data_IF_284425550657
#
_entry.id   IF_284425550657
#
_cell.length_a   1.000
_cell.length_b   1.000
_cell.length_c   1.000
_cell.angle_alpha   90.00
_cell.angle_beta   90.00
_cell.angle_gamma   90.00
#
_symmetry.space_group_name_H-M   'P 1'
#
loop_
_entity.id
_entity.type
_entity.pdbx_description
1 polymer ?
#
# COMPACT_ATOMS: atom_id res chain seq x y z
N UNK A 1 -4.88 -11.40 13.22
CA UNK A 1 -5.66 -12.58 13.06
C UNK A 1 -5.61 -13.56 14.20
N UNK A 2 -4.33 -14.09 15.17
CA UNK A 2 -4.65 -14.93 16.18
C UNK A 2 -5.03 -14.04 17.18
N UNK A 3 -4.30 -12.96 17.56
CA UNK A 3 -4.20 -12.42 18.60
C UNK A 3 -5.74 -11.70 18.76
N UNK A 4 -6.56 -11.50 17.38
CA UNK A 4 -7.96 -10.66 17.41
C UNK A 4 -9.07 -12.12 17.81
N UNK A 5 -8.63 -13.21 17.11
CA UNK A 5 -9.86 -14.30 17.88
C UNK A 5 -9.57 -14.51 19.36
N UNK A 6 -8.25 -14.89 20.03
CA UNK A 6 -8.22 -14.55 21.64
C UNK A 6 -8.94 -13.69 22.00
N UNK A 7 -8.53 -12.34 22.25
CA UNK A 7 -9.48 -10.98 22.28
C UNK A 7 -10.92 -11.40 22.30
N UNK A 8 -11.40 -11.34 20.85
CA UNK A 8 -13.06 -11.63 20.73
C UNK A 8 -13.67 -12.80 21.48
N UNK A 9 -12.61 -14.01 21.92
CA UNK A 9 -13.53 -15.36 22.44
C UNK A 9 -13.34 -14.50 23.98
N UNK A 10 -11.92 -14.23 24.30
CA UNK A 10 -11.74 -13.78 25.95
C UNK A 10 -13.36 -12.65 26.30
N UNK A 11 -13.39 -12.04 25.55
CA UNK A 11 -14.36 -10.90 25.82
C UNK A 11 -15.86 -11.53 25.45
N UNK A 12 -16.19 -12.25 24.98
CA UNK A 12 -17.28 -12.67 25.09
C UNK A 12 -17.69 -14.16 26.43
N UNK A 13 -16.13 -14.60 26.94
CA UNK A 13 -16.28 -15.42 27.84
C UNK A 13 -16.99 -14.35 29.63
N UNK A 14 -15.82 -13.04 29.14
CA UNK A 14 -16.16 -12.20 30.64
C UNK A 14 -17.60 -12.05 30.31
N UNK A 15 -18.19 -11.64 28.86
CA UNK A 15 -19.95 -11.29 29.44
C UNK A 15 -20.46 -12.43 29.77
N UNK A 16 -20.63 -13.32 29.28
CA UNK A 16 -21.14 -14.68 30.53
C UNK A 16 -20.97 -15.06 31.18
N UNK A 17 -19.62 -14.55 31.93
CA UNK A 17 -19.67 -14.75 33.00
C UNK A 17 -20.25 -13.69 33.89
N UNK A 18 -20.20 -12.26 33.50
CA UNK A 18 -20.82 -11.48 34.28
C UNK A 18 -22.54 -11.52 34.39
N UNK A 19 -22.68 -11.97 32.98
CA UNK A 19 -24.07 -12.39 32.93
C UNK A 19 -24.64 -13.17 33.64
N UNK A 20 -24.15 -14.40 34.14
CA UNK A 20 -24.18 -15.37 34.84
C UNK A 20 -23.85 -15.13 36.42
N UNK A 21 -23.05 -14.40 36.63
CA UNK A 21 -22.69 -14.19 38.32
C UNK A 21 -23.77 -12.41 38.48
N UNK A 22 -24.07 -11.93 37.55
CA UNK A 22 -25.14 -10.83 38.12
C UNK A 22 -26.81 -10.93 37.98
N UNK A 23 -26.73 -12.51 37.53
CA UNK A 23 -28.21 -13.08 37.44
C UNK A 23 -28.24 -14.03 38.97
N UNK A 24 -27.05 -14.48 39.12
CA UNK A 24 -27.11 -15.01 40.42
C UNK A 24 -27.02 -13.66 41.90
N UNK A 25 -27.00 -12.70 41.32
CA UNK A 25 -26.92 -11.84 42.51
C UNK A 25 -28.60 -11.28 42.52
N UNK A 26 -28.89 -11.07 41.12
CA UNK A 26 -30.85 -10.78 41.15
C UNK A 26 -31.49 -12.11 41.98
N UNK A 27 -30.89 -12.95 41.98
CA UNK A 27 -31.90 -14.37 41.94
C UNK A 27 -31.84 -14.96 43.61
N UNK A 28 -30.68 -14.40 43.85
CA UNK A 28 -30.19 -15.11 45.24
C UNK A 28 -31.26 -14.81 46.63
N UNK A 29 -32.16 -14.25 46.13
CA UNK A 29 -33.15 -13.98 47.22
C UNK A 29 -33.07 -13.89 49.01
N UNK A 30 -32.13 -13.28 49.65
CA UNK A 30 -31.90 -13.49 51.03
C UNK A 30 -31.15 -14.97 51.03
N UNK A 31 -30.78 -15.47 50.35
CA UNK A 31 -29.42 -16.38 50.57
C UNK A 31 -28.56 -16.13 50.40
N UNK A 32 -27.84 -15.68 52.05
CA UNK A 32 -26.75 -15.33 52.22
C UNK A 32 -25.83 -15.64 51.28
N UNK A 33 -24.93 -17.19 51.32
CA UNK A 33 -24.08 -18.09 50.99
C UNK A 33 -24.17 -17.70 49.23
N UNK A 34 -25.66 -18.03 48.77
CA UNK A 34 -25.48 -17.48 47.35
C UNK A 34 -25.62 -16.01 46.63
N UNK A 35 -25.26 -15.53 47.71
CA UNK A 35 -25.63 -14.11 47.33
C UNK A 35 -23.89 -14.12 47.19
N UNK A 36 -22.83 -14.20 48.41
CA UNK A 36 -21.29 -14.34 48.60
C UNK A 36 -20.43 -15.04 47.64
N UNK A 37 -21.18 -16.28 46.96
CA UNK A 37 -20.79 -17.24 45.54
C UNK A 37 -20.79 -16.08 44.63
N UNK A 38 -22.20 -15.88 44.18
CA UNK A 38 -21.57 -14.81 43.01
C UNK A 38 -21.51 -13.64 42.75
N UNK A 39 -21.49 -12.67 44.03
CA UNK A 39 -20.61 -11.43 44.24
C UNK A 39 -19.01 -11.83 43.86
N UNK A 40 -18.68 -13.30 44.37
CA UNK A 40 -17.23 -13.96 44.09
C UNK A 40 -16.77 -14.03 42.97
N UNK A 41 -17.63 -14.62 42.13
CA UNK A 41 -17.45 -14.61 40.59
C UNK A 41 -17.30 -13.10 39.58
N UNK A 42 -18.65 -12.05 40.20
CA UNK A 42 -18.55 -10.62 39.61
C UNK A 42 -17.38 -10.14 39.52
N UNK A 43 -16.80 -10.34 40.93
CA UNK A 43 -15.61 -9.44 41.23
C UNK A 43 -14.30 -10.27 41.22
N UNK A 44 -14.16 -11.59 40.35
CA UNK A 44 -13.21 -12.11 39.91
C UNK A 44 -12.67 -11.60 38.44
N UNK A 45 -14.51 -11.72 37.90
CA UNK A 45 -14.50 -11.27 36.30
C UNK A 45 -14.15 -9.97 36.21
N UNK A 46 -14.19 -8.82 36.99
CA UNK A 46 -13.47 -7.46 36.74
C UNK A 46 -12.57 -7.32 37.28
N UNK A 47 -12.26 -8.22 38.05
CA UNK A 47 -10.38 -7.65 38.35
C UNK A 47 -9.51 -8.84 37.10
N UNK A 48 -10.05 -9.72 36.21
CA UNK A 48 -9.68 -10.61 35.14
C UNK A 48 -9.48 -9.48 33.95
N UNK A 49 -10.74 -8.63 33.62
CA UNK A 49 -11.31 -7.46 32.80
C UNK A 49 -9.74 -6.59 32.99
N UNK A 50 -9.69 -6.31 34.75
CA UNK A 50 -8.17 -4.86 34.81
C UNK A 50 -7.13 -5.77 34.28
N UNK A 51 -7.03 -6.12 34.34
CA UNK A 51 -5.49 -7.00 34.01
C UNK A 51 -5.53 -6.78 32.72
N UNK A 52 -6.17 -7.29 32.09
CA UNK A 52 -6.35 -7.21 30.50
C UNK A 52 -6.08 -6.22 29.96
N UNK A 53 -6.87 -5.40 30.35
CA UNK A 53 -6.54 -3.62 30.25
C UNK A 53 -5.63 -3.19 30.51
N UNK A 54 -4.95 -3.76 32.00
CA UNK A 54 -3.56 -3.08 32.33
C UNK A 54 -2.40 -3.65 31.57
N UNK A 55 -2.43 -5.08 30.87
CA UNK A 55 -1.33 -5.64 29.97
C UNK A 55 -1.45 -4.58 28.79
N UNK A 56 -2.70 -4.49 28.27
CA UNK A 56 -2.80 -4.23 26.80
C UNK A 56 -1.90 -2.89 26.69
N UNK A 57 -1.93 -2.05 27.93
CA UNK A 57 -1.50 -0.22 28.34
C UNK A 57 -0.24 -0.59 28.27
N UNK A 58 0.26 -1.45 29.09
CA UNK A 58 1.61 -1.67 29.53
C UNK A 58 2.80 -2.29 27.91
N UNK A 59 1.83 -2.88 26.81
CA UNK A 59 2.70 -3.67 25.74
C UNK A 59 2.82 -2.07 25.22
N UNK A 60 1.43 -1.26 24.85
CA UNK A 60 1.37 0.02 24.06
C UNK A 60 2.58 1.02 24.33
N UNK A 61 2.58 1.19 25.98
CA UNK A 61 4.07 2.36 26.19
C UNK A 61 4.92 1.88 25.88
N UNK A 62 5.09 0.32 26.09
CA UNK A 62 6.39 -0.01 25.89
C UNK A 62 6.81 -0.04 24.13
N UNK A 63 5.98 -0.30 23.55
CA UNK A 63 6.28 0.00 22.03
C UNK A 63 6.83 1.03 21.48
N UNK A 64 5.22 1.87 22.19
CA UNK A 64 6.33 3.72 21.76
C UNK A 64 7.38 3.85 22.14
N UNK A 65 8.17 3.53 22.95
CA UNK A 65 9.75 3.59 23.72
C UNK A 65 9.93 3.38 22.84
N UNK A 66 10.00 1.60 22.39
CA UNK A 66 10.78 1.42 21.64
C UNK A 66 11.11 1.98 20.28
N UNK A 67 10.22 2.22 19.41
CA UNK A 67 9.90 2.71 18.00
C UNK A 67 9.79 4.29 18.04
N UNK A 68 9.98 4.54 18.77
CA UNK A 68 10.68 6.54 18.47
C UNK A 68 9.19 6.91 17.48
N UNK A 69 7.65 6.41 18.31
CA UNK A 69 6.69 7.13 17.22
C UNK A 69 5.97 7.34 18.32
N UNK A 70 5.32 8.98 18.11
CA UNK A 70 4.12 9.33 18.97
C UNK A 70 2.87 8.85 19.01
N UNK A 71 2.25 8.22 17.96
CA UNK A 71 1.64 7.57 17.71
C UNK A 71 1.71 5.89 17.91
N UNK A 72 1.22 5.31 18.90
CA UNK A 72 -0.41 4.53 18.20
C UNK A 72 -0.89 3.81 19.44
N UNK A 73 -1.93 3.19 19.07
CA UNK A 73 -3.12 2.32 19.63
C UNK A 73 -4.33 2.30 19.15
N UNK A 74 -5.29 1.10 18.03
CA UNK A 74 -4.68 -0.22 18.25
C UNK A 74 -4.60 -0.98 17.31
N UNK A 75 -3.06 -1.67 17.46
CA UNK A 75 -2.30 -2.26 17.41
C UNK A 75 -2.62 -2.57 15.48
N UNK A 76 -2.85 -1.41 14.67
CA UNK A 76 -2.44 -1.65 13.05
C UNK A 76 -4.07 -2.02 12.18
N UNK A 77 -4.59 -1.38 12.37
CA UNK A 77 -6.02 -1.44 10.99
C UNK A 77 -5.21 -0.82 9.33
N UNK A 78 -5.22 -2.12 8.77
CA UNK A 78 -5.40 -1.24 7.43
C UNK A 78 -6.81 -1.91 7.17
N UNK A 79 -8.11 -0.86 7.45
CA UNK A 79 -8.81 -1.77 6.64
C UNK A 79 -8.93 -1.25 4.99
N UNK A 80 -8.78 -2.46 4.26
CA UNK A 80 -9.04 -2.48 2.93
C UNK A 80 -10.22 -2.15 1.92
N UNK A 81 -11.56 -1.83 2.94
CA UNK A 81 -12.66 -0.90 2.41
C UNK A 81 -12.58 0.09 1.80
N UNK A 82 -11.40 0.81 2.11
CA UNK A 82 -11.37 2.39 1.19
C UNK A 82 -10.31 2.52 0.42
N UNK A 83 -9.28 0.54 0.65
CA UNK A 83 -8.74 1.41 -0.88
C UNK A 83 -9.06 0.74 -2.28
N UNK A 84 -9.93 1.34 -2.59
CA UNK A 84 -10.42 0.75 -4.21
C UNK A 84 -11.91 1.68 -4.24
N UNK A 85 -12.60 2.41 -3.92
CA UNK A 85 -14.03 2.81 -4.00
C UNK A 85 -14.40 4.16 -3.84
N UNK A 86 -13.86 5.37 -4.68
CA UNK A 86 -14.76 6.69 -4.91
C UNK A 86 -16.56 6.45 -4.95
N UNK A 87 -16.88 6.75 -3.52
CA UNK A 87 -17.75 7.07 -3.28
C UNK A 87 -18.83 8.42 -3.55
N UNK A 88 -19.00 9.12 -5.00
CA UNK A 88 -19.67 10.44 -4.56
C UNK A 88 -19.82 10.79 -3.79
N UNK A 89 -19.96 11.35 -2.54
CA UNK A 89 -20.22 12.37 -1.43
C UNK A 89 -20.97 13.63 -1.97
N UNK A 90 -22.31 13.52 -2.53
CA UNK A 90 -23.19 14.34 -3.05
C UNK A 90 -23.04 15.70 -2.22
N UNK A 91 -22.49 16.62 -2.21
CA UNK A 91 -22.37 18.08 -1.42
C UNK A 91 -23.86 18.75 -1.57
N UNK A 92 -24.93 18.24 -0.70
CA UNK A 92 -25.43 19.51 -0.58
C UNK A 92 -25.38 20.70 -0.32
N UNK A 93 -25.27 22.09 -0.22
CA UNK A 93 -25.08 22.94 -0.12
C UNK A 93 -27.11 23.50 -0.63
N UNK A 94 -27.07 23.94 1.09
CA UNK A 94 -28.37 24.86 1.02
C UNK A 94 -28.32 26.06 1.29
N UNK A 95 -28.66 27.28 0.94
CA UNK A 95 -28.93 28.66 1.28
C UNK A 95 -28.19 29.63 0.97
N UNK A 96 -28.82 30.84 0.66
CA UNK A 96 -28.10 32.23 1.01
C UNK A 96 -29.31 33.47 -0.25
N UNK A 97 -30.23 33.18 -0.11
CA UNK A 97 -30.92 34.52 -1.06
C UNK A 97 -30.08 36.03 -0.68
N UNK A 98 -29.99 36.44 -1.87
CA UNK A 98 -29.70 37.87 -1.56
C UNK A 98 -29.62 38.79 -3.11
N UNK A 99 -30.71 39.51 -2.81
CA UNK A 99 -31.12 40.43 -3.87
C UNK A 99 -30.49 41.56 -3.95
N UNK A 100 -30.06 41.74 -5.40
CA UNK A 100 -29.32 43.24 -5.53
C UNK A 100 -30.21 43.58 -6.60
N UNK A 101 -30.55 45.47 -6.28
CA UNK A 101 -31.72 46.18 -6.97
C UNK A 101 -31.00 46.28 -8.23
N UNK A 102 -32.29 46.72 -9.29
CA UNK A 102 -32.60 47.10 -10.65
C UNK A 102 -32.08 48.66 -10.92
N UNK A 103 -30.69 48.30 -11.87
CA UNK A 103 -30.76 49.86 -12.64
C UNK A 103 -31.57 49.62 -13.89
N UNK A 104 -32.19 51.15 -14.56
CA UNK A 104 -32.86 50.95 -15.38
C UNK A 104 -32.52 51.09 -16.67
N UNK A 105 -32.85 50.76 -17.67
CA UNK A 105 -32.78 50.43 -19.29
C UNK A 105 -32.10 49.29 -19.87
N UNK A 106 -31.56 48.29 -19.30
CA UNK A 106 -30.99 47.37 -20.51
C UNK A 106 -31.95 46.12 -21.00
N UNK A 107 -32.03 46.04 -21.86
CA UNK A 107 -32.85 44.97 -22.95
C UNK A 107 -32.63 44.09 -21.95
N UNK A 108 -34.27 43.29 -22.29
CA UNK A 108 -34.42 42.03 -21.22
C UNK A 108 -33.81 40.68 -21.81
N UNK A 109 -32.89 40.43 -20.36
CA UNK A 109 -32.36 39.40 -20.49
C UNK A 109 -33.45 38.13 -19.93
N UNK A 110 -33.31 37.11 -20.57
CA UNK A 110 -33.89 35.53 -20.26
C UNK A 110 -33.59 35.54 -18.48
N UNK A 111 -34.66 35.70 -17.64
CA UNK A 111 -35.11 36.02 -16.23
C UNK A 111 -33.95 34.56 -15.78
N UNK A 112 -34.09 33.60 -16.34
CA UNK A 112 -33.13 32.50 -15.23
C UNK A 112 -32.08 31.69 -16.38
N UNK A 113 -30.99 31.62 -16.12
CA UNK A 113 -30.61 30.24 -16.75
C UNK A 113 -30.48 29.11 -16.26
N UNK A 114 -30.41 27.85 -17.37
CA UNK A 114 -30.41 26.89 -16.57
C UNK A 114 -29.74 26.39 -15.64
N UNK A 115 -29.97 25.23 -14.76
CA UNK A 115 -28.92 24.90 -14.01
C UNK A 115 -27.42 24.64 -14.54
N UNK A 116 -26.79 24.71 -13.59
CA UNK A 116 -25.46 25.01 -14.02
C UNK A 116 -24.62 25.68 -15.36
N UNK A 117 -25.38 26.85 -15.73
CA UNK A 117 -24.84 27.63 -16.54
C UNK A 117 -24.98 29.37 -15.82
N UNK A 118 -23.66 30.06 -16.08
CA UNK A 118 -24.03 30.87 -14.89
C UNK A 118 -24.25 32.44 -15.78
N UNK A 119 -25.04 33.40 -15.62
CA UNK A 119 -25.54 34.59 -17.05
C UNK A 119 -24.14 35.55 -17.14
N UNK A 120 -23.53 35.71 -18.03
CA UNK A 120 -22.27 36.57 -18.43
C UNK A 120 -22.81 37.75 -19.26
N UNK A 121 -22.50 38.74 -17.96
CA UNK A 121 -23.24 39.76 -19.42
C UNK A 121 -22.02 40.97 -20.02
N UNK A 122 -22.01 41.35 -21.29
CA UNK A 122 -20.99 42.26 -21.81
C UNK A 122 -21.63 42.99 -22.74
N UNK A 123 -20.97 44.38 -23.10
CA UNK A 123 -21.27 45.54 -23.42
C UNK A 123 -22.77 45.35 -24.79
N UNK A 124 -22.48 44.34 -25.56
CA UNK A 124 -23.16 43.80 -26.61
C UNK A 124 -24.28 42.37 -26.24
N UNK A 125 -24.71 42.39 -24.94
CA UNK A 125 -25.73 41.98 -24.71
C UNK A 125 -25.32 40.24 -23.53
N UNK A 126 -26.02 39.70 -23.08
CA UNK A 126 -25.83 38.54 -22.21
C UNK A 126 -26.19 37.32 -22.55
N UNK A 127 -24.97 36.41 -22.38
CA UNK A 127 -25.20 34.88 -22.38
C UNK A 127 -25.45 33.54 -21.60
N UNK A 128 -25.99 32.86 -21.52
CA UNK A 128 -25.29 31.72 -20.34
C UNK A 128 -24.15 31.42 -20.50
N UNK A 129 -23.81 30.95 -20.26
CA UNK A 129 -22.34 30.00 -20.38
C UNK A 129 -22.23 28.84 -19.20
N UNK A 130 -21.85 27.51 -19.41
CA UNK A 130 -21.33 26.62 -19.07
C UNK A 130 -20.71 27.02 -17.91
N UNK A 131 -20.71 26.95 -16.87
CA UNK A 131 -19.58 27.35 -15.36
C UNK A 131 -19.11 25.68 -15.30
N UNK A 132 -18.45 25.25 -15.61
CA UNK A 132 -17.65 24.21 -15.17
C UNK A 132 -16.32 25.29 -14.48
N UNK A 133 -16.50 25.73 -13.12
CA UNK A 133 -15.80 25.75 -12.47
C UNK A 133 -14.98 24.40 -12.24
N UNK A 134 -13.85 24.53 -12.93
CA UNK A 134 -12.78 23.20 -12.59
C UNK A 134 -12.19 24.36 -11.40
N UNK A 135 -12.40 24.32 -10.29
CA UNK A 135 -11.75 24.36 -9.31
C UNK A 135 -10.23 23.87 -9.52
N UNK A 136 -9.79 24.38 -10.20
CA UNK A 136 -7.72 24.10 -9.83
C UNK A 136 -7.60 23.66 -8.69
N UNK A 137 -7.98 22.17 -8.59
CA UNK A 137 -7.04 21.82 -7.20
C UNK A 137 -5.81 22.39 -6.61
N UNK A 138 -6.14 23.14 -5.68
CA UNK A 138 -5.00 23.38 -5.08
C UNK A 138 -3.91 22.40 -4.91
N UNK A 139 -2.89 22.45 -5.31
CA UNK A 139 -2.07 21.30 -5.61
C UNK A 139 -1.25 21.66 -4.26
N UNK A 140 -1.66 20.98 -3.33
CA UNK A 140 -1.01 20.81 -1.72
C UNK A 140 0.24 20.10 -2.23
N UNK A 141 1.07 19.90 -3.23
CA UNK A 141 2.22 19.52 -3.40
C UNK A 141 2.24 18.22 -3.28
N UNK A 142 1.08 17.36 -2.84
CA UNK A 142 0.79 15.79 -2.74
C UNK A 142 0.45 15.22 -4.50
N UNK A 143 0.53 13.98 -4.24
CA UNK A 143 0.27 13.00 -5.30
C UNK A 143 -0.42 12.03 -4.77
N UNK A 144 -1.75 11.79 -4.96
CA UNK A 144 -2.81 10.39 -4.97
C UNK A 144 -2.01 9.19 -4.64
N UNK A 145 -1.14 8.80 -5.43
CA UNK A 145 0.43 8.01 -5.27
C UNK A 145 1.18 7.99 -4.55
N UNK A 146 1.03 7.26 -3.43
CA UNK A 146 2.05 7.84 -2.30
C UNK A 146 3.65 7.33 -2.99
N UNK A 147 3.98 6.56 -3.74
CA UNK A 147 5.01 6.16 -4.42
C UNK A 147 5.39 6.99 -5.60
N UNK A 148 4.64 8.08 -5.74
CA UNK A 148 4.87 9.38 -6.60
C UNK A 148 5.23 10.47 -5.82
N UNK A 149 6.23 11.62 -6.61
CA UNK A 149 6.48 12.91 -6.26
C UNK A 149 6.45 13.77 -7.40
N UNK A 150 5.81 15.07 -6.50
CA UNK A 150 5.04 16.32 -7.14
C UNK A 150 6.21 16.57 -8.02
N UNK A 151 6.20 16.73 -9.16
CA UNK A 151 7.57 17.05 -10.11
C UNK A 151 6.93 18.29 -10.87
N UNK A 152 8.20 19.48 -10.53
CA UNK A 152 7.56 20.31 -11.80
C UNK A 152 9.09 21.11 -11.95
N UNK A 153 8.68 21.29 -13.55
CA UNK A 153 10.13 20.96 -14.36
C UNK A 153 11.37 22.48 -13.68
N UNK A 154 12.38 22.55 -14.05
CA UNK A 154 13.13 23.53 -13.59
C UNK A 154 13.13 24.66 -14.68
N UNK A 155 13.09 25.75 -14.66
CA UNK A 155 12.77 26.83 -15.29
C UNK A 155 11.19 27.51 -15.35
N UNK A 156 10.62 27.78 -14.40
CA UNK A 156 9.68 28.36 -14.05
C UNK A 156 8.96 29.61 -15.03
N UNK A 157 8.62 28.91 -16.25
CA UNK A 157 8.21 29.49 -17.40
C UNK A 157 6.25 29.77 -17.07
N UNK A 158 5.75 30.77 -17.23
CA UNK A 158 4.54 30.47 -17.35
C UNK A 158 3.75 29.68 -18.04
N UNK A 159 3.53 28.53 -18.08
CA UNK A 159 2.60 27.47 -18.74
C UNK A 159 3.43 26.09 -18.24
N UNK A 160 4.17 25.67 -17.75
CA UNK A 160 4.66 24.47 -17.57
C UNK A 160 3.63 24.06 -16.12
N UNK A 161 2.81 22.86 -16.93
CA UNK A 161 2.25 21.56 -16.01
C UNK A 161 3.27 20.94 -15.22
N UNK A 162 2.87 21.23 -13.49
CA UNK A 162 3.14 20.35 -12.82
C UNK A 162 2.90 18.67 -12.87
N UNK A 163 3.25 17.92 -12.79
CA UNK A 163 2.48 16.36 -12.81
C UNK A 163 2.94 15.44 -11.84
N UNK A 164 2.41 14.43 -11.21
CA UNK A 164 3.53 13.51 -10.30
C UNK A 164 3.78 12.15 -11.43
N UNK A 165 4.90 11.82 -10.80
CA UNK A 165 5.63 10.84 -11.48
C UNK A 165 6.49 10.15 -10.19
N UNK A 166 6.71 8.78 -10.76
CA UNK A 166 7.94 7.78 -10.00
C UNK A 166 8.83 8.96 -9.26
N UNK A 167 9.65 9.13 -8.50
CA UNK A 167 11.09 9.61 -8.58
C UNK A 167 12.08 9.12 -9.28
N UNK A 168 12.68 10.92 -10.03
CA UNK A 168 13.57 10.46 -10.59
C UNK A 168 14.33 9.06 -9.72
N UNK A 169 15.27 8.08 -10.63
CA UNK A 169 15.80 6.92 -10.31
C UNK A 169 17.20 7.64 -9.59
N UNK A 170 17.54 7.51 -8.69
CA UNK A 170 18.85 7.92 -7.59
C UNK A 170 20.06 8.32 -8.88
N UNK A 171 20.70 9.18 -8.90
CA UNK A 171 21.77 9.65 -10.07
C UNK A 171 22.39 8.44 -9.69
N UNK A 172 22.53 7.73 -10.95
CA UNK A 172 23.41 6.41 -11.05
C UNK A 172 24.77 6.52 -10.80
N UNK A 173 25.00 5.70 -9.51
CA UNK A 173 26.46 5.40 -8.89
C UNK A 173 27.09 5.26 -10.31
N UNK A 174 28.24 6.19 -10.69
CA UNK A 174 29.25 5.71 -11.61
C UNK A 174 29.97 4.31 -11.56
N UNK A 175 29.80 3.69 -10.65
CA UNK A 175 30.67 2.57 -10.65
C UNK A 175 29.44 1.18 -10.14
N UNK A 176 29.05 0.41 -10.40
CA UNK A 176 29.14 -0.82 -9.79
C UNK A 176 27.70 -0.92 -8.57
N UNK A 177 27.85 -1.80 -7.53
CA UNK A 177 27.06 -1.93 -6.33
C UNK A 177 28.14 -1.99 -5.45
N UNK A 178 28.33 -0.89 -4.87
CA UNK A 178 29.04 -0.46 -4.06
C UNK A 178 28.98 -0.81 -2.70
N UNK A 179 27.60 -1.29 -2.03
CA UNK A 179 27.02 -1.91 -1.28
C UNK A 179 26.69 -3.05 -1.30
N UNK A 180 26.72 -3.64 -2.35
CA UNK A 180 26.48 -5.41 -2.52
C UNK A 180 27.04 -6.15 -1.68
N UNK A 181 26.54 -6.95 -1.01
CA UNK A 181 26.80 -8.33 -0.42
C UNK A 181 26.22 -9.36 -1.10
N UNK A 182 27.00 -10.53 -0.85
CA UNK A 182 26.88 -12.05 -1.25
C UNK A 182 25.19 -12.11 -1.33
N UNK A 183 24.61 -12.67 -2.28
CA UNK A 183 23.41 -13.19 -1.99
C UNK A 183 23.04 -14.24 -0.82
N UNK A 184 21.98 -14.19 -0.46
CA UNK A 184 21.89 -15.20 1.01
C UNK A 184 21.54 -16.16 0.23
N UNK A 185 23.01 -17.48 1.34
CA UNK A 185 22.81 -18.84 0.78
C UNK A 185 21.14 -19.49 1.14
N UNK A 186 20.46 -19.00 1.58
CA UNK A 186 19.27 -19.83 1.36
C UNK A 186 18.18 -19.21 0.00
N UNK A 187 18.74 -18.64 -0.58
CA UNK A 187 18.05 -18.48 -1.66
C UNK A 187 18.48 -19.23 -2.42
N UNK A 188 17.64 -20.40 -3.57
CA UNK A 188 17.97 -21.27 -4.79
C UNK A 188 18.63 -19.95 -5.60
N UNK A 189 19.68 -19.99 -6.98
CA UNK A 189 19.93 -19.27 -8.18
C UNK A 189 19.98 -20.44 -9.06
N UNK A 190 19.32 -19.94 -10.22
CA UNK A 190 19.69 -19.90 -11.51
C UNK A 190 21.22 -20.06 -11.93
N UNK A 191 21.94 -21.16 -12.40
CA UNK A 191 23.11 -21.27 -13.41
C UNK A 191 22.88 -19.96 -14.20
N UNK A 192 24.13 -19.16 -13.82
CA UNK A 192 24.14 -17.76 -14.74
C UNK A 192 23.27 -16.22 -14.27
N UNK A 193 22.49 -16.97 -13.21
CA UNK A 193 21.62 -15.75 -12.40
C UNK A 193 22.70 -14.61 -12.41
N UNK A 194 23.92 -14.77 -12.22
CA UNK A 194 24.74 -13.43 -12.37
C UNK A 194 26.39 -14.09 -13.17
N UNK A 195 26.72 -12.87 -13.38
CA UNK A 195 28.25 -13.04 -14.48
C UNK A 195 29.15 -13.70 -13.59
N UNK A 196 29.47 -15.30 -13.45
CA UNK A 196 30.36 -16.09 -12.30
C UNK A 196 31.64 -15.77 -13.15
N UNK A 197 31.90 -14.98 -14.04
CA UNK A 197 33.29 -14.35 -14.33
C UNK A 197 33.95 -13.59 -13.65
N UNK A 198 33.04 -12.29 -13.18
CA UNK A 198 33.18 -11.58 -12.44
C UNK A 198 32.64 -11.44 -10.46
N UNK A 199 31.61 -11.86 -11.07
CA UNK A 199 31.30 -12.77 -9.18
C UNK A 199 30.87 -13.72 -8.88
N UNK A 200 31.24 -15.24 -8.73
CA UNK A 200 30.38 -16.93 -8.40
C UNK A 200 29.49 -16.78 -7.34
N UNK A 201 29.72 -16.03 -6.62
CA UNK A 201 28.49 -15.90 -5.55
C UNK A 201 27.24 -15.32 -5.75
N UNK A 202 26.74 -14.13 -6.95
CA UNK A 202 25.75 -13.13 -6.76
C UNK A 202 25.59 -12.58 -5.87
N UNK A 203 25.60 -11.05 -6.33
CA UNK A 203 25.09 -10.19 -5.16
C UNK A 203 24.41 -9.12 -5.38
N UNK A 204 23.64 -8.57 -4.12
CA UNK A 204 22.86 -7.52 -4.12
C UNK A 204 22.85 -6.63 -2.97
N UNK A 205 22.46 -5.20 -3.54
CA UNK A 205 22.74 -4.48 -2.42
C UNK A 205 22.34 -4.96 -0.76
N UNK A 206 23.30 -4.34 0.12
CA UNK A 206 22.78 -4.99 1.43
C UNK A 206 21.37 -4.52 2.29
N UNK A 207 20.98 -3.11 1.15
CA UNK A 207 19.63 -2.84 1.55
C UNK A 207 18.33 -3.70 1.26
N UNK A 208 18.56 -4.48 0.08
CA UNK A 208 17.69 -6.03 -0.10
C UNK A 208 18.05 -6.91 0.62
N UNK A 209 18.87 -7.54 0.85
CA UNK A 209 19.27 -8.46 1.33
C UNK A 209 18.44 -9.22 2.16
N UNK A 210 18.22 -8.92 3.50
CA UNK A 210 17.56 -9.22 4.60
C UNK A 210 16.25 -9.56 4.22
N UNK A 211 15.54 -8.76 3.60
CA UNK A 211 14.09 -8.96 2.93
C UNK A 211 14.09 -9.78 2.07
N UNK A 212 15.11 -9.97 1.03
CA UNK A 212 14.89 -10.91 0.06
C UNK A 212 14.69 -11.78 0.60
N UNK A 213 15.61 -12.67 1.60
CA UNK A 213 16.03 -13.69 2.34
C UNK A 213 14.28 -14.19 3.34
N UNK A 214 14.34 -13.16 3.81
CA UNK A 214 12.40 -13.22 4.80
C UNK A 214 11.41 -13.65 3.26
N UNK A 215 11.50 -13.07 2.49
CA UNK A 215 10.37 -12.97 1.39
C UNK A 215 10.48 -14.08 0.85
N UNK A 216 11.74 -14.96 0.53
CA UNK A 216 12.34 -16.29 0.14
C UNK A 216 11.13 -17.21 1.18
N UNK A 217 11.74 -17.06 2.35
CA UNK A 217 11.44 -18.23 3.12
C UNK A 217 10.17 -17.67 3.70
N UNK A 218 9.21 -17.31 3.88
CA UNK A 218 7.42 -17.12 3.45
C UNK A 218 7.40 -17.92 2.29
N UNK A 219 7.58 -17.07 1.03
CA UNK A 219 7.57 -18.29 -0.08
C UNK A 219 7.17 -19.61 -0.01
N UNK A 220 8.80 -20.45 0.51
CA UNK A 220 8.57 -21.75 0.81
C UNK A 220 7.87 -21.86 1.95
N UNK A 221 7.96 -21.34 2.59
CA UNK A 221 6.46 -21.93 4.09
C UNK A 221 5.29 -22.09 3.17
N UNK A 222 4.76 -21.48 2.22
CA UNK A 222 3.52 -21.49 1.46
C UNK A 222 3.72 -22.66 0.69
N UNK A 223 4.57 -23.45 0.17
CA UNK A 223 4.74 -24.64 -0.62
C UNK A 223 5.40 -24.32 -2.23
N UNK A 224 5.70 -23.07 -2.30
CA UNK A 224 6.00 -22.63 -3.63
C UNK A 224 8.03 -22.20 -3.54
N UNK A 225 7.99 -23.27 -4.67
CA UNK A 225 9.54 -23.19 -4.80
C UNK A 225 10.20 -21.71 -5.82
N UNK A 226 10.87 -21.25 -5.25
CA UNK A 226 11.17 -20.30 -6.49
C UNK A 226 12.58 -19.87 -6.10
N UNK A 227 13.54 -18.96 -7.13
CA UNK A 227 15.07 -19.18 -7.07
C UNK A 227 14.93 -17.29 -8.03
N UNK A 228 16.06 -17.16 -8.07
CA UNK A 228 16.84 -15.68 -8.20
C UNK A 228 17.55 -16.67 -9.35
N UNK A 229 16.88 -15.42 -10.99
CA UNK A 229 17.18 -16.07 -12.11
C UNK A 229 18.07 -15.10 -12.95
N UNK A 230 18.17 -13.49 -12.07
CA UNK A 230 18.93 -12.71 -13.01
C UNK A 230 19.46 -11.63 -11.26
N UNK A 231 20.77 -11.42 -11.43
CA UNK A 231 21.03 -10.46 -9.70
C UNK A 231 22.76 -10.16 -10.53
N UNK A 232 23.38 -8.97 -9.59
CA UNK A 232 24.17 -8.37 -9.53
C UNK A 232 25.53 -9.30 -9.79
N UNK A 233 26.24 -9.34 -10.58
CA UNK A 233 26.26 -8.76 -11.71
C UNK A 233 25.49 -9.14 -12.84
N UNK A 234 24.36 -8.88 -13.35
CA UNK A 234 23.97 -9.46 -14.84
C UNK A 234 24.97 -9.70 -15.70
N UNK A 235 24.53 -11.04 -16.63
CA UNK A 235 24.74 -11.45 -17.74
C UNK A 235 25.50 -10.54 -18.77
N UNK A 236 26.70 -10.03 -18.82
CA UNK A 236 27.23 -8.69 -20.02
C UNK A 236 27.47 -7.54 -19.40
N UNK A 237 26.97 -7.66 -18.07
CA UNK A 237 27.36 -6.39 -17.17
C UNK A 237 29.20 -5.22 -17.96
N UNK A 238 28.57 -4.15 -18.12
CA UNK A 238 29.60 -3.63 -18.03
C UNK A 238 29.90 -2.45 -17.40
N UNK A 239 30.45 -2.20 -16.81
CA UNK A 239 30.94 -0.96 -15.48
C UNK A 239 30.65 0.33 -16.53
N UNK A 240 30.74 0.41 -17.48
CA UNK A 240 30.77 1.56 -18.91
C UNK A 240 29.85 1.79 -19.21
N UNK A 241 28.53 0.72 -19.05
CA UNK A 241 27.33 0.74 -19.58
C UNK A 241 26.65 -0.06 -18.62
N UNK A 242 26.16 0.87 -17.71
CA UNK A 242 25.25 -0.15 -16.77
C UNK A 242 24.02 -0.14 -17.22
N UNK A 243 23.41 0.23 -18.44
CA UNK A 243 21.67 0.68 -18.97
C UNK A 243 22.23 -0.31 -19.58
N UNK A 244 23.19 -1.22 -20.33
CA UNK A 244 23.40 -1.85 -21.76
C UNK A 244 22.52 -3.11 -21.42
N UNK A 245 22.22 -3.93 -20.52
CA UNK A 245 21.38 -4.92 -20.66
C UNK A 245 19.77 -4.67 -20.11
N UNK A 246 19.31 -3.56 -19.03
CA UNK A 246 18.27 -3.21 -18.86
C UNK A 246 17.32 -1.77 -19.10
N UNK A 247 16.46 -1.44 -19.67
CA UNK A 247 16.20 -0.11 -19.20
C UNK A 247 15.99 0.91 -17.77
N UNK A 248 16.38 0.00 -16.31
CA UNK A 248 16.47 0.37 -15.61
C UNK A 248 18.06 0.14 -14.82
N UNK A 249 18.82 0.97 -14.27
CA UNK A 249 19.91 0.46 -13.38
C UNK A 249 20.01 -0.18 -12.55
N UNK A 250 18.98 -0.45 -11.90
CA UNK A 250 18.86 -1.29 -10.24
C UNK A 250 19.52 -2.76 -10.67
N UNK A 251 20.02 -3.57 -11.64
CA UNK A 251 20.46 -4.64 -12.06
C UNK A 251 22.29 -3.89 -11.36
N UNK A 252 22.49 -3.18 -12.36
CA UNK A 252 23.74 -2.63 -12.57
C UNK A 252 24.21 -2.12 -10.97
N UNK A 253 23.43 -1.61 -10.14
CA UNK A 253 23.78 -1.03 -8.64
C UNK A 253 22.82 -2.18 -7.46
N UNK A 254 22.33 -3.38 -7.68
CA UNK A 254 22.05 -4.54 -7.17
C UNK A 254 20.96 -4.19 -6.10
N UNK A 255 20.10 -3.41 -6.65
CA UNK A 255 18.95 -2.94 -5.39
C UNK A 255 17.37 -3.43 -6.22
N UNK A 256 17.85 -4.27 -7.35
CA UNK A 256 16.83 -5.55 -7.88
C UNK A 256 17.32 -6.64 -8.44
N UNK A 257 16.30 -7.90 -8.35
CA UNK A 257 16.64 -9.22 -8.92
C UNK A 257 15.58 -9.62 -9.45
N UNK A 258 15.80 -10.52 -10.68
CA UNK A 258 14.77 -11.12 -10.99
C UNK A 258 14.78 -12.30 -10.69
N UNK A 259 13.06 -12.97 -10.16
CA UNK A 259 12.63 -14.34 -9.59
C UNK A 259 11.89 -14.96 -10.51
N UNK A 260 12.09 -16.27 -10.27
CA UNK A 260 11.20 -16.90 -11.15
C UNK A 260 10.89 -18.07 -10.27
N UNK A 261 10.07 -19.01 -10.52
CA UNK A 261 9.18 -20.07 -9.92
C UNK A 261 10.91 -21.45 -10.45
N UNK A 262 10.56 -22.46 -9.56
CA UNK A 262 11.60 -23.29 -9.54
C UNK A 262 10.80 -24.66 -9.11
N UNK A 263 10.27 -25.38 -10.17
CA UNK A 263 9.57 -26.57 -10.33
C UNK A 263 7.93 -26.16 -9.41
N UNK A 264 7.42 -24.90 -9.57
CA UNK A 264 6.03 -24.44 -9.32
C UNK A 264 5.35 -24.03 -10.32
N UNK A 265 4.36 -23.68 -10.67
CA UNK A 265 3.98 -23.39 -12.06
C UNK A 265 3.84 -21.52 -11.21
N UNK A 266 3.07 -20.77 -12.74
CA UNK A 266 2.94 -19.75 -12.60
C UNK A 266 1.66 -19.13 -12.38
N UNK A 267 1.08 -20.09 -11.83
CA UNK A 267 0.23 -19.51 -11.21
C UNK A 267 -0.75 -18.46 -10.70
N UNK A 268 -1.99 -17.80 -10.70
CA UNK A 268 -2.38 -16.86 -10.01
C UNK A 268 -2.15 -16.66 -8.72
N UNK A 269 -2.31 -18.14 -8.38
CA UNK A 269 -2.09 -18.01 -6.37
C UNK A 269 -0.43 -17.78 -6.06
N UNK A 270 -0.34 -18.26 -6.76
CA UNK A 270 1.88 -18.89 -6.73
C UNK A 270 2.18 -17.22 -6.92
N UNK A 271 1.55 -16.34 -7.97
CA UNK A 271 1.91 -15.41 -7.99
C UNK A 271 1.76 -14.00 -6.96
N UNK A 272 0.13 -14.56 -6.33
CA UNK A 272 -0.19 -13.84 -5.20
C UNK A 272 0.77 -13.81 -4.35
N UNK A 273 1.58 -15.14 -3.99
CA UNK A 273 1.82 -15.28 -2.61
C UNK A 273 3.25 -14.45 -2.75
N UNK A 274 4.09 -14.65 -4.22
CA UNK A 274 5.03 -13.97 -4.41
C UNK A 274 4.83 -12.44 -4.12
N UNK A 275 4.04 -11.63 -4.58
CA UNK A 275 3.77 -10.12 -4.79
C UNK A 275 3.15 -9.79 -3.19
N UNK A 276 2.78 -10.62 -2.29
CA UNK A 276 2.68 -10.40 -1.14
C UNK A 276 3.02 -10.44 -0.08
N UNK A 277 4.06 -11.64 -0.39
CA UNK A 277 5.51 -11.30 0.68
C UNK A 277 6.32 -10.19 -0.04
N UNK A 278 6.61 -10.17 -0.82
CA UNK A 278 7.49 -8.84 -1.02
C UNK A 278 6.96 -7.54 -0.47
N UNK A 279 5.68 -7.90 -0.43
CA UNK A 279 4.89 -6.19 0.03
C UNK A 279 5.20 -6.35 1.58
N UNK A 280 5.15 -7.64 2.22
CA UNK A 280 5.39 -7.99 3.97
C UNK A 280 6.95 -7.40 4.33
N UNK A 281 7.80 -7.36 3.02
CA UNK A 281 9.29 -6.92 3.80
C UNK A 281 9.81 -5.56 3.02
N UNK A 282 8.50 -4.66 2.86
CA UNK A 282 8.72 -3.73 2.31
C UNK A 282 9.44 -3.72 0.90
N UNK A 283 9.54 -4.70 0.02
CA UNK A 283 9.87 -5.18 -1.43
C UNK A 283 8.83 -4.65 -2.29
N UNK A 284 8.82 -4.64 -3.04
CA UNK A 284 8.02 -4.27 -4.48
C UNK A 284 7.82 -5.42 -5.77
N UNK A 285 7.31 -6.73 -5.73
CA UNK A 285 7.46 -7.52 -7.21
C UNK A 285 6.25 -7.01 -8.00
N UNK A 286 6.69 -7.21 -9.72
CA UNK A 286 6.10 -6.61 -10.51
C UNK A 286 6.26 -7.69 -11.39
N UNK A 287 5.46 -8.78 -11.87
CA UNK A 287 5.23 -9.52 -12.66
C UNK A 287 5.11 -9.30 -14.06
N UNK A 288 6.10 -9.94 -14.81
CA UNK A 288 6.42 -9.10 -16.29
C UNK A 288 5.66 -10.11 -16.98
N UNK A 289 4.85 -10.09 -17.68
CA UNK A 289 4.50 -10.52 -19.27
C UNK A 289 4.44 -10.11 -20.63
N UNK A 290 4.72 -11.22 -21.49
CA UNK A 290 4.63 -10.53 -23.11
C UNK A 290 3.73 -9.77 -23.20
N UNK A 291 2.75 -10.67 -23.25
CA UNK A 291 1.28 -9.96 -24.40
C UNK A 291 0.09 -9.39 -22.90
N UNK A 292 -0.61 -8.28 -23.48
CA UNK A 292 -1.48 -7.91 -22.09
C UNK A 292 -2.77 -8.81 -22.17
N UNK A 293 -3.01 -9.82 -23.06
CA UNK A 293 -4.02 -10.73 -23.16
C UNK A 293 -4.04 -11.25 -21.77
N UNK A 294 -2.25 -12.14 -21.63
CA UNK A 294 -2.08 -12.65 -20.49
C UNK A 294 -2.10 -11.66 -19.01
N UNK A 295 -1.80 -10.48 -18.73
CA UNK A 295 -2.15 -9.34 -18.18
C UNK A 295 -3.16 -9.37 -17.40
N UNK A 296 -4.24 -9.06 -18.51
CA UNK A 296 -5.73 -9.36 -18.21
C UNK A 296 -6.17 -10.62 -17.80
N UNK A 297 -5.62 -12.03 -18.13
CA UNK A 297 -5.98 -12.90 -17.67
C UNK A 297 -5.66 -13.35 -15.98
N UNK A 298 -4.42 -12.43 -15.78
CA UNK A 298 -3.87 -12.67 -14.45
C UNK A 298 -4.54 -11.93 -13.67
N UNK A 299 -5.57 -10.26 -13.99
CA UNK A 299 -6.19 -9.66 -13.20
C UNK A 299 -7.28 -10.20 -12.74
N UNK A 300 -7.75 -10.63 -14.25
CA UNK A 300 -9.34 -11.26 -14.42
C UNK A 300 -9.44 -12.52 -12.40
N UNK A 301 -7.93 -13.39 -12.65
CA UNK A 301 -8.16 -14.22 -11.83
C UNK A 301 -7.62 -13.82 -10.14
N UNK A 302 -7.86 -11.85 -10.04
CA UNK A 302 -7.29 -12.00 -8.65
C UNK A 302 -5.41 -11.53 -8.80
N UNK A 303 -4.97 -11.34 -9.25
CA UNK A 303 -3.64 -10.44 -9.44
C UNK A 303 -3.77 -9.35 -9.19
N UNK A 304 -3.37 -8.21 -8.80
CA UNK A 304 -3.53 -6.97 -8.31
C UNK A 304 -2.52 -6.05 -10.05
N UNK A 305 -3.49 -5.42 -10.60
CA UNK A 305 -3.02 -5.10 -11.53
C UNK A 305 -2.19 -3.51 -11.55
N UNK A 306 -1.35 -3.51 -10.58
CA UNK A 306 -0.13 -2.64 -10.15
C UNK A 306 0.91 -3.52 -9.65
N UNK A 307 0.94 -4.63 -9.88
CA UNK A 307 1.86 -5.77 -9.74
C UNK A 307 2.43 -6.73 -10.95
N UNK A 308 1.49 -5.99 -11.76
CA UNK A 308 1.52 -6.88 -13.60
C UNK A 308 2.05 -5.67 -14.67
N UNK A 309 2.85 -6.13 -15.27
CA UNK A 309 3.25 -4.92 -16.20
C UNK A 309 3.73 -6.33 -17.61
N UNK A 310 3.10 -5.51 -18.53
CA UNK A 310 3.45 -5.64 -19.66
C UNK A 310 5.14 -5.39 -20.65
N UNK A 311 5.97 -6.24 -20.69
CA UNK A 311 7.27 -5.93 -21.30
C UNK A 311 7.16 -6.76 -22.61
N UNK A 312 7.51 -5.71 -24.03
CA UNK A 312 8.08 -6.44 -24.99
C UNK A 312 9.36 -7.18 -24.89
N UNK A 313 9.44 -7.97 -25.56
CA UNK A 313 10.22 -9.18 -25.90
C UNK A 313 11.22 -9.45 -24.74
N UNK A 314 10.54 -10.10 -23.77
CA UNK A 314 11.10 -10.87 -22.37
C UNK A 314 10.81 -12.43 -23.17
N UNK A 315 11.98 -12.92 -22.28
CA UNK A 315 11.88 -14.60 -23.40
C UNK A 315 10.92 -14.87 -22.14
N UNK A 316 10.79 -15.03 -21.38
CA UNK A 316 9.70 -15.55 -20.46
C UNK A 316 9.28 -15.10 -19.41
N UNK A 317 7.93 -15.23 -18.93
CA UNK A 317 7.39 -14.26 -17.59
C UNK A 317 8.24 -14.44 -16.25
N UNK A 318 8.56 -13.91 -15.68
CA UNK A 318 9.46 -13.54 -14.39
C UNK A 318 8.90 -12.36 -13.49
N UNK A 319 9.12 -12.47 -12.18
CA UNK A 319 9.27 -11.40 -11.04
C UNK A 319 10.54 -10.89 -11.56
N UNK A 320 10.22 -9.10 -11.91
CA UNK A 320 11.43 -7.77 -11.17
C UNK A 320 10.85 -7.80 -10.07
N UNK A 321 12.16 -7.96 -8.93
CA UNK A 321 11.76 -7.44 -7.46
C UNK A 321 12.76 -6.57 -6.70
N UNK A 322 12.05 -5.23 -6.76
CA UNK A 322 12.81 -4.01 -6.37
C UNK A 322 12.67 -4.12 -4.61
N UNK A 323 13.86 -2.92 -4.54
CA UNK A 323 14.18 -2.48 -3.33
C UNK A 323 12.79 -1.38 -3.48
N UNK A 324 11.75 -1.30 -2.44
CA UNK A 324 11.37 0.81 -1.98
C UNK A 324 11.25 1.81 -1.39
#
# INVERSE_FOLDING_TARGET
KVIDWIVAISSLLIILVLAYAGFGLVVSGGNQSAYEKAKGYFMNAIIGLIIILAAWTLIDTLMKVLVDDTKFGPWNEIDSSNCGGVRNLAYQHSDGQGNAAALPDAPEAPAECPANYQLTCGSSGCSCTLSIVIETPQLDGTCDNPDYVFQCPPGGGVGGSCYCAPPPPPAVPTSGCPDCIALPSGIPRKSRACDDSVNPNCQISASIASNLQLMHEVIGANGVNGQVTEAYPPTGYSPSDPTGIHSNPCHGNGTCVDYNFSGSTNSPENINIVIEAANDFGLRAVYEVELEAQRQTLINAGVPAGSIQTVAHITAPHFSIYKR
#
